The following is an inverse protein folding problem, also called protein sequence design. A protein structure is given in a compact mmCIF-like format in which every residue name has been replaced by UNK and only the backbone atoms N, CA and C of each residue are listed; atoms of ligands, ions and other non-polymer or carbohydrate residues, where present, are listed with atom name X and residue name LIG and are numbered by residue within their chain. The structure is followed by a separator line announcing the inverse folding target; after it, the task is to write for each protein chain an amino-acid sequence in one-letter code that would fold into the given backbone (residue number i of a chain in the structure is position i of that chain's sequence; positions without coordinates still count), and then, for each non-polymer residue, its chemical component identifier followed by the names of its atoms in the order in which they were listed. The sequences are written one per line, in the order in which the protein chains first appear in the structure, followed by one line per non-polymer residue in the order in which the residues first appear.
data_IF_560621276377
#
_entry.id   IF_560621276377
#
_cell.length_a   1.000
_cell.length_b   1.000
_cell.length_c   1.000
_cell.angle_alpha   90.00
_cell.angle_beta   90.00
_cell.angle_gamma   90.00
#
_symmetry.space_group_name_H-M   'P 1'
#
loop_
_entity.id
_entity.type
_entity.pdbx_description
1 polymer ?
#
# COMPACT_ATOMS: atom_id res chain seq x y z
N UNK A 1 2.09 -8.83 15.49
CA UNK A 1 2.05 -9.60 14.64
C UNK A 1 0.91 -8.26 13.49
N UNK A 2 0.98 -8.20 12.60
CA UNK A 2 0.42 -7.23 11.80
C UNK A 2 -0.43 -8.15 10.28
N UNK A 3 0.16 -9.24 10.17
CA UNK A 3 -0.83 -10.52 9.49
C UNK A 3 -0.71 -11.12 9.96
N UNK A 4 -1.80 -12.18 10.09
CA UNK A 4 -1.92 -13.41 10.34
C UNK A 4 -2.87 -14.48 9.36
N UNK A 5 -2.27 -15.58 8.84
CA UNK A 5 -3.22 -16.36 8.03
C UNK A 5 -4.71 -17.16 9.36
N UNK A 6 -5.61 -17.40 8.85
CA UNK A 6 -6.34 -18.13 9.46
C UNK A 6 -5.77 -19.64 10.47
N UNK A 7 -5.25 -20.48 9.43
CA UNK A 7 -4.01 -21.19 9.88
C UNK A 7 -3.35 -21.26 11.31
N UNK A 8 -2.55 -19.95 10.77
CA UNK A 8 -1.48 -19.74 12.02
C UNK A 8 -2.63 -18.89 13.02
N UNK A 9 -3.22 -18.42 13.15
CA UNK A 9 -3.96 -18.22 14.11
C UNK A 9 -4.73 -18.88 14.98
N UNK A 10 -5.10 -19.81 14.46
CA UNK A 10 -5.96 -21.14 15.50
C UNK A 10 -4.56 -22.15 15.94
N UNK A 11 -3.34 -22.28 14.92
CA UNK A 11 -1.99 -23.04 16.03
C UNK A 11 -1.76 -21.79 17.32
N UNK A 12 -1.69 -20.35 16.96
CA UNK A 12 -1.16 -19.34 17.80
C UNK A 12 -2.66 -19.80 19.13
N UNK A 13 -3.65 -19.84 19.06
CA UNK A 13 -4.88 -19.60 20.00
C UNK A 13 -4.77 -21.17 20.49
N UNK A 14 -4.06 -22.19 19.92
CA UNK A 14 -3.80 -23.83 20.34
C UNK A 14 -2.81 -23.73 21.68
N UNK A 15 -1.89 -23.15 21.18
CA UNK A 15 -0.30 -22.59 22.18
C UNK A 15 -1.13 -21.64 22.95
N UNK A 16 -1.49 -20.98 23.15
CA UNK A 16 -2.03 -19.63 24.28
C UNK A 16 -3.60 -18.81 24.30
N UNK A 17 -4.50 -20.15 24.75
CA UNK A 17 -5.87 -19.44 24.50
C UNK A 17 -6.21 -18.38 24.80
N UNK A 18 -7.04 -17.41 24.04
CA UNK A 18 -6.89 -16.42 24.67
C UNK A 18 -6.39 -15.13 23.94
N UNK A 19 -5.20 -15.55 23.48
CA UNK A 19 -4.48 -14.72 22.79
C UNK A 19 -4.08 -14.53 22.15
N UNK A 20 -3.24 -13.73 21.15
CA UNK A 20 -2.65 -12.77 20.31
C UNK A 20 -3.68 -13.77 18.80
N UNK A 21 -3.72 -14.85 18.91
CA UNK A 21 -4.77 -15.79 17.90
C UNK A 21 -5.80 -15.55 17.92
N UNK A 22 -6.95 -15.35 19.03
CA UNK A 22 -7.74 -14.58 18.47
C UNK A 22 -8.66 -13.88 18.60
N UNK A 23 -7.57 -12.69 18.25
CA UNK A 23 -7.75 -11.40 17.51
C UNK A 23 -8.14 -11.65 16.03
N UNK A 24 -7.19 -12.54 15.59
CA UNK A 24 -7.36 -12.64 13.71
C UNK A 24 -8.34 -13.57 13.60
N UNK A 25 -8.97 -14.86 14.84
CA UNK A 25 -9.98 -15.65 14.69
C UNK A 25 -11.27 -14.67 14.58
N UNK A 26 -11.47 -13.76 15.69
CA UNK A 26 -12.53 -12.83 15.61
C UNK A 26 -12.63 -11.75 15.09
N UNK A 27 -11.89 -11.11 14.44
CA UNK A 27 -11.47 -10.57 13.18
C UNK A 27 -11.59 -8.81 13.72
N UNK A 28 -11.23 -8.75 14.97
CA UNK A 28 -10.86 -7.58 15.84
C UNK A 28 -10.23 -6.63 15.02
N UNK A 29 -10.55 -5.16 15.10
CA UNK A 29 -9.73 -4.40 14.68
C UNK A 29 -8.09 -3.77 15.27
N UNK A 30 -7.25 -3.50 14.96
CA UNK A 30 -5.92 -3.28 15.48
C UNK A 30 -6.16 -1.86 16.12
N UNK A 31 -5.58 -1.82 16.38
CA UNK A 31 -5.21 0.02 17.28
C UNK A 31 -5.29 0.88 15.84
N UNK A 32 -5.50 2.05 16.48
CA UNK A 32 -5.63 3.21 15.18
C UNK A 32 -4.50 3.77 14.53
N UNK A 33 -3.44 3.29 15.41
CA UNK A 33 -1.89 3.62 14.75
C UNK A 33 -1.53 2.14 14.28
N UNK A 34 -2.14 1.24 14.67
CA UNK A 34 -1.56 0.30 13.47
C UNK A 34 -2.85 0.26 12.18
N UNK A 35 -3.71 0.57 12.46
CA UNK A 35 -4.64 1.12 10.63
C UNK A 35 -4.03 2.49 10.18
N UNK A 36 -3.54 3.29 10.66
CA UNK A 36 -2.89 3.94 10.03
C UNK A 36 -1.95 3.73 9.75
N UNK A 37 -0.87 3.07 9.57
CA UNK A 37 0.34 2.68 9.95
C UNK A 37 0.09 1.84 8.61
N UNK A 38 -0.97 0.80 8.36
CA UNK A 38 -1.03 -0.29 7.32
C UNK A 38 -1.49 0.90 5.90
N UNK A 39 -2.05 1.67 5.97
CA UNK A 39 -2.39 3.21 5.04
C UNK A 39 -1.75 3.92 4.61
N UNK A 40 -0.63 4.16 5.34
CA UNK A 40 0.27 5.21 5.16
C UNK A 40 2.19 3.81 4.55
N UNK A 41 2.22 2.70 4.96
CA UNK A 41 2.80 1.83 3.94
C UNK A 41 2.17 1.62 2.80
N UNK A 42 0.66 1.38 2.18
CA UNK A 42 0.14 1.54 1.33
C UNK A 42 0.28 2.40 -0.03
N UNK A 43 0.27 3.79 0.90
CA UNK A 43 0.05 5.39 0.29
C UNK A 43 2.12 5.24 -0.13
N UNK A 44 2.86 4.86 0.80
CA UNK A 44 4.83 4.90 0.48
C UNK A 44 4.90 3.80 -0.85
N UNK A 45 4.53 2.51 -0.30
CA UNK A 45 5.37 1.48 -1.52
C UNK A 45 4.51 1.69 -2.81
N UNK A 46 3.37 2.39 -3.05
CA UNK A 46 3.18 2.54 -4.06
C UNK A 46 3.54 3.67 -5.02
N UNK A 47 4.12 4.55 -4.18
CA UNK A 47 4.78 5.78 -5.07
C UNK A 47 6.63 5.57 -4.93
N UNK A 48 6.69 4.14 -4.05
CA UNK A 48 8.12 3.80 -4.71
C UNK A 48 8.60 3.02 -5.61
N UNK A 49 7.15 1.92 -5.76
CA UNK A 49 6.84 0.92 -7.11
C UNK A 49 6.83 2.00 -8.36
N UNK A 50 6.17 3.14 -8.36
CA UNK A 50 6.40 3.92 -9.23
C UNK A 50 7.38 4.11 -9.79
N UNK A 51 8.34 5.03 -9.00
CA UNK A 51 9.28 5.38 -9.54
C UNK A 51 10.65 4.12 -9.46
N UNK A 52 10.69 2.94 -8.83
CA UNK A 52 11.62 2.31 -8.79
C UNK A 52 10.94 1.38 -10.59
N UNK A 53 9.81 1.12 -10.81
CA UNK A 53 9.33 0.26 -12.43
C UNK A 53 9.28 0.96 -13.38
N UNK A 54 9.56 2.64 -13.54
CA UNK A 54 9.67 3.60 -14.40
C UNK A 54 11.59 3.50 -14.51
N UNK A 55 12.02 3.75 -13.33
CA UNK A 55 13.61 3.79 -13.37
C UNK A 55 14.32 2.90 -14.03
N UNK A 56 13.67 1.42 -13.66
CA UNK A 56 14.35 0.28 -14.06
C UNK A 56 14.13 -0.09 -15.58
N UNK A 57 13.23 0.43 -15.86
CA UNK A 57 12.72 0.33 -17.27
C UNK A 57 11.07 -0.49 -17.74
N UNK A 58 11.09 -1.33 -16.30
CA UNK A 58 9.98 -2.50 -16.09
C UNK A 58 8.47 -1.53 -16.65
N UNK A 59 8.26 -0.65 -16.11
CA UNK A 59 7.00 0.26 -16.62
C UNK A 59 7.42 1.90 -17.01
N UNK A 60 6.91 2.27 -18.41
CA UNK A 60 6.98 3.24 -18.65
C UNK A 60 5.52 4.73 -18.23
N UNK A 61 6.49 5.77 -18.79
CA UNK A 61 5.19 6.78 -18.59
C UNK A 61 3.96 6.69 -18.83
N UNK A 62 4.13 6.31 -20.59
CA UNK A 62 2.84 5.89 -21.13
C UNK A 62 1.98 4.86 -20.19
N UNK A 63 2.86 3.98 -19.57
CA UNK A 63 1.81 3.03 -19.18
C UNK A 63 1.07 3.27 -17.26
N UNK A 64 1.93 4.55 -16.91
CA UNK A 64 0.93 5.39 -16.02
C UNK A 64 0.23 5.90 -15.95
N UNK A 65 0.13 6.47 -17.17
CA UNK A 65 -1.04 7.40 -18.17
C UNK A 65 -2.31 6.66 -18.23
N UNK A 66 -2.21 5.13 -17.90
CA UNK A 66 -3.46 4.01 -17.78
C UNK A 66 -4.25 4.40 -16.96
N UNK A 67 -3.02 4.63 -15.56
CA UNK A 67 -4.20 4.55 -14.23
C UNK A 67 -4.48 6.08 -14.07
N UNK A 68 -6.12 6.02 -13.84
CA UNK A 68 -6.50 7.13 -13.88
C UNK A 68 -5.75 8.33 -12.35
N UNK A 69 -5.78 8.15 -11.31
CA UNK A 69 -5.14 8.40 -10.09
C UNK A 69 -3.92 9.04 -10.94
N UNK A 70 -2.94 8.30 -11.52
CA UNK A 70 -1.77 8.92 -12.06
C UNK A 70 -2.27 9.83 -13.07
N UNK A 71 -2.91 9.49 -13.92
CA UNK A 71 -3.13 10.54 -15.11
C UNK A 71 -3.68 12.16 -14.90
N UNK A 72 -4.62 12.17 -13.71
CA UNK A 72 -5.24 13.53 -12.84
C UNK A 72 -3.94 14.22 -12.50
N UNK A 73 -3.16 13.53 -12.09
CA UNK A 73 -2.60 14.19 -11.13
C UNK A 73 -0.98 14.48 -11.59
N UNK A 74 -0.60 14.00 -13.21
CA UNK A 74 0.12 14.27 -14.06
C UNK A 74 -0.48 15.64 -15.09
N UNK A 75 -1.60 15.21 -15.17
CA UNK A 75 -2.84 16.57 -16.20
C UNK A 75 -2.53 17.76 -15.71
N UNK A 76 -2.66 17.97 -14.62
CA UNK A 76 -1.93 18.98 -12.97
C UNK A 76 -0.88 19.26 -12.73
N UNK A 77 -0.09 18.52 -13.33
CA UNK A 77 1.41 18.99 -12.83
C UNK A 77 2.01 19.75 -14.26
N UNK A 78 1.44 19.34 -15.08
CA UNK A 78 1.38 19.69 -16.79
C UNK A 78 0.82 21.42 -16.78
N UNK A 79 -0.25 20.98 -16.52
CA UNK A 79 -1.12 22.59 -16.12
C UNK A 79 -0.31 23.14 -15.28
N UNK A 80 0.27 23.02 -14.23
CA UNK A 80 1.19 24.42 -13.64
C UNK A 80 2.34 24.73 -14.01
N UNK A 81 3.20 23.43 -15.18
CA UNK A 81 4.45 23.90 -15.25
C UNK A 81 4.65 22.99 -16.66
N UNK A 82 4.15 23.31 -17.68
CA UNK A 82 3.65 23.11 -18.88
C UNK A 82 5.06 22.89 -19.73
N UNK A 83 6.55 23.43 -18.93
CA UNK A 83 7.92 23.11 -19.28
C UNK A 83 8.42 21.27 -18.71
N UNK A 84 7.37 20.85 -17.87
CA UNK A 84 7.45 19.21 -17.86
C UNK A 84 7.26 18.28 -19.16
N UNK A 85 6.41 19.17 -19.44
CA UNK A 85 6.12 18.29 -20.83
C UNK A 85 7.65 17.38 -21.86
N UNK A 86 8.37 17.90 -21.59
CA UNK A 86 9.53 17.82 -22.67
C UNK A 86 10.27 16.76 -21.92
N UNK A 87 10.78 15.85 -22.95
CA UNK A 87 11.47 14.71 -22.76
C UNK A 87 12.11 14.66 -21.96
N UNK A 88 13.27 15.42 -21.82
CA UNK A 88 14.68 15.95 -20.77
C UNK A 88 14.26 15.91 -19.42
N UNK A 89 12.58 16.26 -19.10
CA UNK A 89 11.83 16.44 -17.57
C UNK A 89 11.37 15.53 -17.47
N UNK A 90 10.87 14.44 -18.22
CA UNK A 90 9.82 13.02 -17.58
C UNK A 90 10.11 13.10 -16.37
N UNK A 91 11.64 12.07 -16.06
CA UNK A 91 11.67 12.36 -14.18
C UNK A 91 11.07 13.43 -13.43
N UNK A 92 11.42 14.62 -13.66
CA UNK A 92 10.41 15.88 -13.17
C UNK A 92 9.33 15.75 -12.82
N UNK A 93 8.54 15.33 -13.73
CA UNK A 93 7.12 15.29 -14.27
C UNK A 93 6.40 13.99 -13.96
N UNK A 94 7.73 12.82 -13.31
CA UNK A 94 7.06 11.98 -12.75
C UNK A 94 6.89 11.88 -11.25
N UNK A 95 7.85 12.48 -10.57
CA UNK A 95 8.26 13.17 -9.49
C UNK A 95 7.13 13.92 -8.71
N UNK A 96 6.87 15.02 -9.35
CA UNK A 96 6.10 15.75 -9.32
C UNK A 96 4.29 15.67 -9.31
N UNK A 97 4.19 14.17 -10.00
CA UNK A 97 2.98 13.61 -9.98
C UNK A 97 2.97 13.15 -9.06
N UNK A 98 4.13 11.89 -8.82
CA UNK A 98 3.99 11.26 -7.37
C UNK A 98 3.64 12.11 -6.08
N UNK A 99 4.33 13.94 -5.96
CA UNK A 99 4.57 14.42 -4.68
C UNK A 99 2.86 14.38 -4.74
N UNK A 100 2.16 14.87 -5.92
CA UNK A 100 1.07 15.49 -5.77
C UNK A 100 -0.56 14.22 -5.10
N UNK A 101 0.20 12.84 -5.88
CA UNK A 101 -0.38 12.01 -5.61
C UNK A 101 -0.91 11.32 -4.03
N UNK A 102 0.75 11.18 -3.59
CA UNK A 102 0.61 11.55 -2.13
C UNK A 102 0.14 12.54 -1.53
N UNK A 103 0.07 13.85 -1.89
CA UNK A 103 -0.36 14.95 -0.77
C UNK A 103 -1.82 14.21 -0.95
N UNK A 104 -2.60 14.07 -2.19
CA UNK A 104 -3.98 14.32 -2.56
C UNK A 104 -4.65 12.71 -0.98
N UNK A 105 -3.65 11.85 -1.13
CA UNK A 105 -4.43 10.63 -0.55
C UNK A 105 -3.97 10.49 0.84
N UNK A 106 -3.10 12.05 1.34
CA UNK A 106 -2.76 11.77 2.55
C UNK A 106 -3.68 12.83 3.29
N UNK A 107 -4.42 13.91 2.40
CA UNK A 107 -5.25 14.48 2.69
C UNK A 107 -6.82 14.17 2.95
N UNK A 108 -7.06 12.96 1.73
CA UNK A 108 -8.40 12.26 1.41
C UNK A 108 -8.23 11.23 3.26
N UNK A 109 -7.36 10.68 3.34
CA UNK A 109 -6.95 9.52 4.60
C UNK A 109 -7.73 10.45 5.62
N UNK A 110 -6.93 11.63 5.89
CA UNK A 110 -7.13 12.48 6.99
C UNK A 110 -8.48 12.84 7.18
N UNK A 111 -9.03 13.47 5.96
CA UNK A 111 -10.32 14.27 6.27
C UNK A 111 -11.35 13.18 6.73
N UNK A 112 -11.05 11.77 5.76
CA UNK A 112 -11.91 10.67 6.54
C UNK A 112 -12.35 10.08 7.91
N UNK A 113 -10.79 10.08 8.21
CA UNK A 113 -10.75 9.00 9.44
C UNK A 113 -11.09 10.00 10.49
N UNK A 114 -10.80 11.60 10.46
CA UNK A 114 -11.02 12.54 11.13
C UNK A 114 -13.02 12.48 11.19
N UNK A 115 -13.78 12.33 10.13
CA UNK A 115 -15.07 12.52 10.23
C UNK A 115 -15.34 10.73 11.15
N UNK A 116 -14.50 10.22 10.69
CA UNK A 116 -15.44 8.55 11.49
C UNK A 116 -14.92 8.97 12.79
N UNK A 117 -13.80 9.32 13.28
CA UNK A 117 -13.51 9.33 14.66
C UNK A 117 -14.13 10.11 15.34
N UNK A 118 -14.86 11.07 15.05
CA UNK A 118 -15.53 11.94 15.71
C UNK A 118 -17.27 11.54 15.66
N UNK A 119 -17.42 10.60 14.47
CA UNK A 119 -18.68 10.14 14.59
C UNK A 119 -18.98 9.39 15.51
N UNK A 120 -17.94 7.40 15.50
CA UNK A 120 -17.71 7.35 16.48
C UNK A 120 -16.99 7.62 18.08
N UNK A 121 -16.88 8.38 18.29
CA UNK A 121 -16.26 8.92 19.92
C UNK A 121 -15.67 7.64 19.93
N UNK A 122 -14.81 6.77 19.73
CA UNK A 122 -14.30 5.51 20.56
C UNK A 122 -14.09 6.24 22.36
N UNK A 123 -14.33 5.44 23.41
CA UNK A 123 -14.35 6.09 24.73
C UNK A 123 -12.63 5.60 25.04
N UNK A 124 -12.16 4.38 24.66
CA UNK A 124 -10.76 3.79 24.85
C UNK A 124 -10.14 3.16 23.94
N UNK A 125 -9.03 2.58 23.96
CA UNK A 125 -8.23 1.99 23.16
C UNK A 125 -8.77 0.56 22.64
N UNK A 126 -9.83 0.23 23.44
CA UNK A 126 -9.94 -1.44 23.44
C UNK A 126 -11.73 -1.37 22.57
N UNK A 127 -12.57 -0.10 22.82
CA UNK A 127 -13.66 0.09 22.05
C UNK A 127 -13.58 0.25 20.28
N UNK A 128 -12.30 0.76 19.69
CA UNK A 128 -11.63 0.37 18.46
C UNK A 128 -12.01 -1.10 18.11
N UNK A 129 -11.13 -2.15 18.85
CA UNK A 129 -11.42 -3.29 18.32
C UNK A 129 -12.96 -3.79 17.67
N UNK A 130 -13.70 -3.67 18.74
CA UNK A 130 -15.39 -4.12 17.97
C UNK A 130 -15.82 -3.30 16.78
N UNK A 131 -15.16 -1.95 16.55
CA UNK A 131 -15.73 -0.88 15.43
C UNK A 131 -15.10 -1.20 14.25
N UNK A 132 -15.84 -0.61 13.14
CA UNK A 132 -15.70 -1.26 11.72
C UNK A 132 -14.39 -0.24 11.79
N UNK A 133 -13.30 0.05 10.71
CA UNK A 133 -12.29 0.77 10.42
C UNK A 133 -12.78 1.92 10.56
N UNK A 134 -11.61 2.57 11.48
CA UNK A 134 -11.91 3.88 11.58
C UNK A 134 -11.43 4.90 10.15
N UNK A 135 -9.89 4.24 10.29
CA UNK A 135 -9.10 4.89 9.29
C UNK A 135 -9.28 3.93 7.82
N UNK A 136 -9.77 5.50 7.12
CA UNK A 136 -10.13 4.73 6.06
C UNK A 136 -9.91 5.94 4.90
N UNK A 137 -9.50 5.56 3.46
CA UNK A 137 -9.91 6.56 2.44
C UNK A 137 -11.35 6.71 1.90
N UNK A 138 -11.85 7.85 1.34
CA UNK A 138 -13.08 7.66 0.69
C UNK A 138 -13.05 6.12 -0.32
N UNK A 139 -14.66 6.79 -0.51
CA UNK A 139 -14.67 5.33 -1.96
C UNK A 139 -14.05 5.59 -2.58
N UNK A 140 -13.54 6.95 -3.42
CA UNK A 140 -13.06 7.15 -4.77
C UNK A 140 -11.86 7.02 -4.41
N UNK A 141 -11.29 7.67 -3.70
CA UNK A 141 -9.67 7.17 -3.50
C UNK A 141 -9.14 5.92 -3.20
N UNK A 142 -10.00 5.01 -2.34
CA UNK A 142 -9.72 3.88 -2.11
C UNK A 142 -10.45 2.44 -3.69
N UNK A 143 -10.80 2.92 -4.17
CA UNK A 143 -11.02 2.49 -5.78
C UNK A 143 -9.92 3.26 -6.90
N UNK A 144 -9.78 3.99 -6.57
CA UNK A 144 -8.11 4.69 -7.18
C UNK A 144 -7.05 3.85 -7.30
N UNK A 145 -6.78 4.00 -5.68
CA UNK A 145 -5.68 3.19 -5.02
C UNK A 145 -6.06 1.87 -5.63
N UNK A 146 -7.16 1.01 -5.17
CA UNK A 146 -7.12 -0.42 -6.41
C UNK A 146 -6.56 -0.81 -7.40
N UNK A 147 -7.11 0.35 -8.14
CA UNK A 147 -6.61 0.37 -9.61
C UNK A 147 -5.16 -0.03 -9.78
N UNK A 148 -4.71 1.21 -9.29
CA UNK A 148 -3.15 1.83 -9.34
C UNK A 148 -2.80 0.14 -8.72
N UNK A 149 -3.15 -0.44 -7.51
CA UNK A 149 -2.06 -1.96 -7.14
C UNK A 149 -2.09 -2.60 -8.04
N UNK A 150 -3.48 -2.77 -8.75
CA UNK A 150 -3.62 -3.86 -9.78
C UNK A 150 -2.73 -3.61 -10.72
N UNK A 151 -2.64 -2.04 -11.61
CA UNK A 151 -1.34 -1.95 -11.91
C UNK A 151 -0.07 -2.47 -12.24
N UNK A 152 0.33 -2.48 -10.96
CA UNK A 152 1.68 -2.21 -10.25
C UNK A 152 1.64 -4.00 -10.18
N UNK A 153 0.84 -4.24 -9.68
CA UNK A 153 1.12 -5.94 -9.76
C UNK A 153 1.26 -6.55 -11.29
N UNK A 154 0.14 -6.22 -12.33
CA UNK A 154 0.59 -6.77 -13.43
C UNK A 154 1.77 -6.35 -13.97
N UNK A 155 2.36 -5.09 -13.91
CA UNK A 155 3.42 -4.39 -14.99
C UNK A 155 4.41 -4.22 -14.10
N UNK A 156 4.57 -4.66 -12.60
CA UNK A 156 6.17 -4.45 -11.73
C UNK A 156 6.14 -6.06 -11.17
N UNK A 157 5.31 -6.59 -10.17
CA UNK A 157 5.48 -7.54 -10.21
C UNK A 157 5.47 -9.18 -10.61
N UNK A 158 4.75 -9.01 -11.37
CA UNK A 158 4.34 -9.87 -11.94
C UNK A 158 5.03 -10.07 -13.69
N UNK A 159 6.10 -9.39 -13.44
CA UNK A 159 6.75 -8.81 -14.82
C UNK A 159 7.97 -9.96 -14.68
N UNK A 160 8.58 -10.61 -15.51
CA UNK A 160 9.18 -11.62 -16.04
C UNK A 160 10.37 -12.13 -15.09
N UNK A 161 10.97 -10.89 -15.51
CA UNK A 161 12.85 -10.53 -14.86
C UNK A 161 12.43 -10.10 -13.66
N UNK A 162 11.17 -10.16 -12.48
CA UNK A 162 11.07 -9.71 -11.31
C UNK A 162 11.27 -11.01 -10.63
N UNK A 163 9.87 -11.85 -11.42
CA UNK A 163 9.80 -12.99 -10.98
C UNK A 163 10.75 -14.68 -11.23
N UNK A 164 11.55 -14.01 -11.93
CA UNK A 164 12.79 -14.71 -12.15
C UNK A 164 14.20 -14.78 -10.71
N UNK A 165 14.20 -13.30 -10.58
CA UNK A 165 14.74 -12.58 -8.96
C UNK A 165 14.08 -13.58 -8.00
N UNK A 166 12.97 -13.41 -7.83
CA UNK A 166 12.53 -13.62 -6.76
C UNK A 166 12.66 -15.09 -6.93
N UNK A 167 12.37 -16.42 -7.30
CA UNK A 167 12.47 -16.98 -7.85
C UNK A 167 14.01 -17.86 -7.19
N UNK A 168 14.98 -16.62 -7.42
CA UNK A 168 16.39 -17.23 -7.30
C UNK A 168 16.64 -16.69 -5.89
N UNK A 169 15.88 -15.29 -5.25
CA UNK A 169 16.15 -15.52 -4.06
C UNK A 169 15.63 -15.87 -2.77
N UNK A 170 14.51 -16.97 -3.71
CA UNK A 170 13.59 -17.61 -2.13
C UNK A 170 14.60 -19.10 -2.49
N UNK A 171 15.13 -19.43 -3.68
CA UNK A 171 16.06 -20.46 -3.61
C UNK A 171 17.19 -20.45 -2.18
N UNK A 172 17.68 -19.07 -2.32
CA UNK A 172 18.80 -18.77 -2.00
C UNK A 172 18.57 -18.99 -0.34
N UNK A 173 17.58 -17.84 0.23
CA UNK A 173 16.99 -17.89 1.42
C UNK A 173 16.78 -19.43 2.32
N UNK A 174 16.11 -20.30 1.15
CA UNK A 174 15.78 -21.73 1.45
C UNK A 174 16.90 -22.89 2.02
N UNK A 175 17.81 -22.16 1.22
CA UNK A 175 19.31 -23.50 1.49
C UNK A 175 20.40 -22.39 2.57
N UNK A 176 20.12 -21.18 2.58
CA UNK A 176 20.87 -20.75 3.91
C UNK A 176 20.02 -21.29 4.98
N UNK A 177 19.14 -20.78 5.09
CA UNK A 177 18.30 -21.59 6.15
C UNK A 177 18.33 -23.04 6.58
N UNK A 178 18.39 -24.02 5.58
CA UNK A 178 18.74 -24.94 5.65
C UNK A 178 19.87 -25.51 6.40
N UNK A 179 21.11 -24.55 5.87
CA UNK A 179 22.14 -24.47 6.46
C UNK A 179 22.71 -24.14 7.41
N UNK A 180 21.67 -23.34 7.81
CA UNK A 180 22.01 -22.53 9.67
C UNK A 180 21.04 -23.44 11.04
N UNK A 181 20.53 -24.27 10.23
CA UNK A 181 19.52 -25.08 11.13
C UNK A 181 20.01 -26.08 11.01
N UNK A 182 20.49 -27.08 10.07
CA UNK A 182 21.39 -28.04 10.51
C UNK A 182 22.49 -28.20 11.46
#
# INVERSE_FOLDING_TARGET
LKHCSRADAKRLESVEPGGVGQRFLERWQPSLEAQLCNLADEIAYNAHDMDDGVRSGLITMDQLQEVGLFAVYCAQALQDYPELATPNKQRRLLFETIRRMLSAQVYDLINVSQRALRDAAPQNPDAVRDMPPLLAFSEDMRSQSQQLKKFLFRNLYRHPQVMATTGTAQLVVRELFAAYVS
#
